data_IF_126722739657
#
_entry.id   IF_126722739657
#
_cell.length_a   1.000
_cell.length_b   1.000
_cell.length_c   1.000
_cell.angle_alpha   90.00
_cell.angle_beta   90.00
_cell.angle_gamma   90.00
#
_symmetry.space_group_name_H-M   'P 1'
#
loop_
_entity.id
_entity.type
_entity.pdbx_description
1 polymer ?
#
# COMPACT_ATOMS: atom_id res chain seq x y z
N UNK A 1 -7.31 10.29 -2.80
CA UNK A 1 -6.06 9.09 -3.68
C UNK A 1 -4.78 10.15 -4.14
N UNK A 2 -4.39 10.77 -4.62
CA UNK A 2 -2.75 11.53 -5.06
C UNK A 2 -2.19 11.88 -3.94
N UNK A 3 -2.75 12.62 -3.10
CA UNK A 3 -2.67 13.29 -1.50
C UNK A 3 -2.43 11.87 -0.62
N UNK A 4 -2.78 10.97 -0.59
CA UNK A 4 -2.27 10.20 0.46
C UNK A 4 -1.76 9.12 0.03
N UNK A 5 -1.14 8.79 -1.23
CA UNK A 5 0.14 8.26 -1.64
C UNK A 5 1.33 9.33 -1.67
N UNK A 6 1.49 10.53 -1.46
CA UNK A 6 2.42 11.52 -1.16
C UNK A 6 2.74 11.51 0.38
N UNK A 7 1.54 11.18 0.93
CA UNK A 7 1.52 11.07 2.06
C UNK A 7 2.55 9.92 2.67
N UNK A 8 2.28 8.74 2.47
CA UNK A 8 2.98 7.56 2.78
C UNK A 8 4.18 7.61 2.12
N UNK A 9 4.68 8.05 0.82
CA UNK A 9 6.16 8.23 0.26
C UNK A 9 6.66 9.55 1.00
N UNK A 10 5.79 10.27 1.87
CA UNK A 10 6.96 11.26 2.29
C UNK A 10 7.16 10.97 3.60
N UNK A 11 6.20 10.21 4.42
CA UNK A 11 6.24 10.03 5.71
C UNK A 11 7.53 8.84 6.05
N UNK A 12 7.17 7.88 4.84
CA UNK A 12 8.56 7.14 4.51
C UNK A 12 10.02 7.72 4.40
N UNK A 13 9.95 8.49 4.07
CA UNK A 13 11.27 9.40 3.08
C UNK A 13 11.91 9.90 4.54
N UNK A 14 11.11 10.66 5.28
CA UNK A 14 11.41 11.73 5.74
C UNK A 14 11.93 10.89 6.90
N UNK A 15 11.62 9.29 7.48
CA UNK A 15 12.01 8.49 8.43
C UNK A 15 13.53 8.04 7.99
N UNK A 16 14.06 7.83 6.62
CA UNK A 16 15.22 7.65 6.08
C UNK A 16 16.37 9.10 6.30
N UNK A 17 15.44 10.00 5.89
CA UNK A 17 16.57 11.56 6.17
C UNK A 17 16.84 11.54 7.83
N UNK A 18 16.29 11.24 8.28
CA UNK A 18 16.54 11.47 9.73
C UNK A 18 16.92 10.19 10.81
N UNK A 19 17.28 9.56 10.34
CA UNK A 19 18.23 8.17 10.40
C UNK A 19 19.57 8.56 10.26
N UNK A 20 20.86 8.30 10.73
CA UNK A 20 22.00 8.17 10.41
C UNK A 20 22.29 7.48 9.08
N UNK A 21 23.14 7.76 8.26
CA UNK A 21 23.63 6.93 6.81
C UNK A 21 23.83 5.40 7.11
N UNK A 22 22.58 4.51 6.83
CA UNK A 22 22.93 3.05 6.65
C UNK A 22 21.92 2.53 8.05
N UNK A 23 21.42 3.37 8.58
CA UNK A 23 20.48 2.48 10.19
C UNK A 23 19.45 2.42 9.88
N UNK A 24 18.82 2.82 8.76
CA UNK A 24 17.63 2.57 7.97
C UNK A 24 17.44 0.85 7.62
N UNK A 25 16.46 0.64 8.00
CA UNK A 25 15.86 -1.06 7.56
C UNK A 25 15.83 -1.23 6.17
N UNK A 26 15.12 -0.28 5.32
CA UNK A 26 14.88 0.12 4.04
C UNK A 26 15.04 1.11 3.41
N UNK A 27 15.63 1.47 2.00
CA UNK A 27 15.60 2.37 1.61
C UNK A 27 14.88 2.92 0.85
N UNK A 28 15.05 4.42 0.12
CA UNK A 28 14.06 4.94 -0.90
C UNK A 28 13.99 4.32 -2.05
N UNK A 29 14.58 3.33 -2.36
CA UNK A 29 13.91 2.37 -3.50
C UNK A 29 13.10 0.79 -2.85
N UNK A 30 13.52 0.81 -1.80
CA UNK A 30 12.01 0.15 -1.06
C UNK A 30 10.90 0.49 -1.25
N UNK A 31 10.67 2.04 -0.72
CA UNK A 31 9.62 3.03 -0.34
C UNK A 31 9.03 3.21 -1.66
N UNK A 32 9.99 3.44 -2.91
CA UNK A 32 9.65 3.26 -4.44
C UNK A 32 8.63 2.28 -4.79
N UNK A 33 9.39 0.84 -4.40
CA UNK A 33 8.61 -0.01 -4.67
C UNK A 33 7.16 -0.16 -4.24
N UNK A 34 7.03 -0.07 -3.06
CA UNK A 34 5.93 0.15 -2.05
C UNK A 34 4.75 1.12 -2.95
N UNK A 35 5.42 2.35 -2.79
CA UNK A 35 4.13 3.55 -4.18
C UNK A 35 4.11 3.08 -5.12
N UNK A 36 5.22 2.10 -6.34
CA UNK A 36 4.52 1.44 -7.96
C UNK A 36 3.72 0.53 -7.54
N UNK A 37 3.72 -0.34 -6.24
CA UNK A 37 2.78 -0.86 -6.56
C UNK A 37 1.23 -0.84 -6.02
N UNK A 38 1.42 -0.12 -5.06
CA UNK A 38 -0.34 1.16 -5.04
C UNK A 38 -0.69 1.52 -6.44
N UNK A 39 0.16 2.35 -7.13
CA UNK A 39 -0.28 3.02 -8.35
C UNK A 39 -0.58 1.83 -8.95
N UNK A 40 0.24 0.81 -9.23
CA UNK A 40 -0.40 -0.41 -10.32
C UNK A 40 -1.56 -0.73 -9.99
N UNK A 41 -1.67 -1.49 -9.01
CA UNK A 41 -3.39 -1.81 -7.35
C UNK A 41 -4.28 -0.72 -8.65
N UNK A 42 -4.32 0.66 -8.23
CA UNK A 42 -5.02 1.75 -8.66
C UNK A 42 -5.13 1.95 -10.31
N UNK A 43 -4.83 1.45 -10.84
CA UNK A 43 -4.44 1.42 -12.38
C UNK A 43 -5.15 0.43 -12.91
N UNK A 44 -5.16 -1.06 -12.24
CA UNK A 44 -5.99 -2.30 -12.35
C UNK A 44 -7.29 -2.03 -12.49
N UNK A 45 -7.64 -1.37 -11.42
CA UNK A 45 -8.70 -1.19 -10.62
C UNK A 45 -9.52 -0.09 -11.23
N UNK A 46 -8.99 0.80 -12.36
CA UNK A 46 -9.47 1.58 -13.19
C UNK A 46 -9.60 1.35 -14.56
N UNK A 47 -8.55 -0.05 -15.16
CA UNK A 47 -8.55 -0.70 -16.40
C UNK A 47 -9.88 -0.82 -17.10
N UNK A 48 -10.33 -1.76 -16.52
CA UNK A 48 -11.99 -1.70 -16.64
C UNK A 48 -13.08 -1.84 -15.34
N UNK A 49 -14.29 -2.30 -16.18
CA UNK A 49 -15.19 -2.19 -15.17
C UNK A 49 -15.23 -3.33 -13.57
N UNK A 50 -14.97 -3.42 -12.62
CA UNK A 50 -14.92 -4.03 -11.34
C UNK A 50 -16.12 -4.78 -10.80
N UNK A 51 -16.10 -5.84 -10.39
CA UNK A 51 -16.62 -6.67 -9.42
C UNK A 51 -16.23 -6.60 -8.08
N UNK A 52 -17.38 -7.04 -7.19
CA UNK A 52 -16.43 -7.47 -5.52
C UNK A 52 -15.62 -8.51 -5.97
N UNK A 53 -15.41 -9.65 -6.68
CA UNK A 53 -14.88 -10.50 -6.63
C UNK A 53 -14.11 -10.21 -7.41
N UNK A 54 -13.61 -9.53 -8.56
CA UNK A 54 -12.56 -9.34 -9.22
C UNK A 54 -11.79 -7.84 -8.51
N UNK A 55 -12.12 -7.26 -7.67
CA UNK A 55 -11.58 -6.37 -6.46
C UNK A 55 -10.95 -7.16 -5.82
N UNK A 56 -11.52 -7.87 -4.82
CA UNK A 56 -10.71 -8.62 -3.82
C UNK A 56 -9.53 -9.38 -4.16
N UNK A 57 -9.92 -10.13 -5.57
CA UNK A 57 -8.33 -10.80 -6.38
C UNK A 57 -7.22 -9.51 -6.56
N UNK A 58 -7.48 -8.18 -7.11
CA UNK A 58 -6.84 -7.38 -6.90
C UNK A 58 -6.11 -6.30 -5.82
N UNK A 59 -6.99 -6.84 -4.63
CA UNK A 59 -6.50 -5.90 -3.29
C UNK A 59 -5.40 -7.66 -2.52
N UNK A 60 -5.83 -8.15 -2.73
CA UNK A 60 -5.59 -9.48 -2.21
C UNK A 60 -3.84 -9.21 -3.13
N UNK A 61 -3.98 -9.40 -4.36
CA UNK A 61 -2.97 -9.15 -5.07
C UNK A 61 -1.75 -7.79 -4.39
N UNK A 62 -2.03 -6.81 -3.91
CA UNK A 62 -1.49 -6.49 -3.86
C UNK A 62 -1.43 -5.87 -2.46
N UNK A 63 -2.13 -6.79 -1.78
CA UNK A 63 -1.90 -7.05 -0.03
C UNK A 63 -0.53 -7.97 -0.11
N UNK A 64 -0.57 -9.06 -1.19
CA UNK A 64 0.45 -10.04 -0.68
C UNK A 64 1.39 -9.49 -1.24
N UNK A 65 1.86 -8.56 -2.02
CA UNK A 65 3.15 -7.92 -2.57
C UNK A 65 3.47 -7.17 -1.71
N UNK A 66 2.86 -6.82 -0.92
CA UNK A 66 3.59 -5.39 0.26
C UNK A 66 3.64 -6.07 1.36
N UNK A 67 3.18 -7.61 1.98
CA UNK A 67 3.99 -8.47 2.75
C UNK A 67 5.44 -8.83 2.56
N UNK A 68 5.42 -8.89 1.14
CA UNK A 68 6.59 -10.01 0.77
C UNK A 68 7.75 -8.72 0.51
N UNK A 69 7.31 -7.19 0.06
CA UNK A 69 7.82 -6.13 0.33
C UNK A 69 8.41 -5.54 1.58
N UNK A 70 7.48 -5.79 2.68
CA UNK A 70 7.65 -5.34 4.33
C UNK A 70 8.58 -6.43 4.81
N UNK A 71 8.58 -7.72 4.71
CA UNK A 71 9.58 -8.65 5.41
C UNK A 71 10.93 -8.59 4.35
N UNK A 72 11.18 -8.48 3.09
CA UNK A 72 12.51 -7.85 2.51
C UNK A 72 13.18 -6.95 3.84
N UNK A 73 12.45 -6.26 4.22
CA UNK A 73 12.67 -4.83 4.69
C UNK A 73 12.59 -5.17 6.41
N UNK A 74 12.94 -6.37 6.98
CA UNK A 74 13.18 -6.92 8.13
C UNK A 74 11.71 -6.53 8.93
N UNK A 75 10.59 -5.88 8.03
CA UNK A 75 9.24 -5.59 9.01
C UNK A 75 9.23 -4.12 9.41
N UNK A 76 10.23 -3.38 8.95
CA UNK A 76 10.40 -2.41 9.07
C UNK A 76 9.75 -1.03 8.27
N UNK A 77 9.35 -1.01 7.13
CA UNK A 77 8.92 -0.32 5.77
C UNK A 77 7.63 -0.22 6.32
N UNK A 78 6.32 -0.51 6.53
CA UNK A 78 5.06 -0.67 6.58
C UNK A 78 4.88 -0.71 8.37
N UNK A 79 5.02 0.68 8.79
CA UNK A 79 4.38 0.92 10.52
C UNK A 79 2.72 0.99 10.78
N UNK A 80 2.36 1.53 11.91
CA UNK A 80 0.96 1.54 12.27
C UNK A 80 0.67 3.01 11.48
N UNK A 81 1.12 4.11 11.09
CA UNK A 81 0.98 5.21 9.95
C UNK A 81 0.45 4.67 9.09
N UNK A 82 1.36 4.37 7.97
CA UNK A 82 1.53 3.55 6.91
C UNK A 82 0.45 2.68 6.50
N UNK A 83 0.27 1.78 7.41
CA UNK A 83 -0.95 0.83 7.36
C UNK A 83 -2.12 1.59 7.26
N UNK A 84 -2.34 2.29 7.90
CA UNK A 84 -3.80 3.27 7.85
C UNK A 84 -3.79 3.71 6.62
N UNK A 85 -2.90 4.43 6.30
CA UNK A 85 -3.10 5.18 4.89
C UNK A 85 -3.26 4.09 3.74
N UNK A 86 -2.11 3.19 3.87
CA UNK A 86 -2.24 2.19 2.77
C UNK A 86 -4.08 1.70 2.77
N UNK A 87 -4.70 1.62 3.97
CA UNK A 87 -6.17 0.73 3.94
C UNK A 87 -6.79 1.70 3.65
N UNK A 88 -6.79 2.91 3.88
CA UNK A 88 -7.30 4.13 3.52
C UNK A 88 -7.48 4.38 1.76
N UNK A 89 -6.42 4.18 1.67
CA UNK A 89 -6.09 4.31 0.05
C UNK A 89 -6.79 2.92 -0.92
N UNK A 90 -6.60 1.84 -0.41
CA UNK A 90 -7.36 0.85 -1.26
C UNK A 90 -8.64 0.95 -1.14
N UNK A 91 -9.71 1.38 0.03
CA UNK A 91 -10.47 1.44 0.38
C UNK A 91 -11.51 2.83 -0.56
N UNK A 92 -10.41 4.09 -1.00
CA UNK A 92 -10.50 4.79 -1.88
C UNK A 92 -10.58 4.53 -3.27
N UNK A 93 -10.32 3.82 -3.54
CA UNK A 93 -9.47 2.68 -4.75
C UNK A 93 -11.04 2.22 -5.05
N UNK A 94 -11.41 1.30 -4.63
CA UNK A 94 -12.26 0.39 -4.10
C UNK A 94 -13.96 1.46 -4.81
N UNK A 95 -13.91 2.56 -3.89
CA UNK A 95 -14.80 3.52 -3.73
C UNK A 95 -14.70 4.15 -5.04
N UNK A 96 -14.11 4.74 -5.79
CA UNK A 96 -13.25 4.99 -7.41
C UNK A 96 -13.87 3.95 -8.41
N UNK A 97 -14.04 2.67 -8.42
CA UNK A 97 -14.21 1.73 -8.84
C UNK A 97 -15.60 1.54 -8.63
N UNK A 98 -16.71 2.35 -7.67
CA UNK A 98 -18.15 2.02 -7.27
C UNK A 98 -18.34 0.85 -7.10
N UNK A 99 -16.97 -0.20 -6.02
CA UNK A 99 -17.37 -1.17 -5.23
C UNK A 99 -17.05 -1.25 -3.91
N UNK A 100 -18.50 -1.44 -3.24
CA UNK A 100 -18.97 -1.09 -1.87
C UNK A 100 -18.23 -2.59 -1.37
N UNK A 101 -17.83 -2.81 -0.15
CA UNK A 101 -17.51 -3.72 0.36
C UNK A 101 -17.42 -2.70 2.35
N UNK A 102 -17.95 -3.74 2.77
CA UNK A 102 -18.29 -3.17 4.71
C UNK A 102 -16.99 -4.00 5.47
N UNK A 103 -16.17 -3.41 5.89
CA UNK A 103 -15.31 -3.94 6.91
C UNK A 103 -13.77 -3.20 6.43
N UNK A 104 -12.70 -3.75 6.60
CA UNK A 104 -11.43 -3.78 6.24
C UNK A 104 -11.13 -4.74 5.16
N UNK A 105 -11.13 -4.77 4.08
CA UNK A 105 -11.49 -6.01 3.05
C UNK A 105 -9.47 -6.64 2.88
N UNK A 106 -8.83 -5.56 3.69
CA UNK A 106 -7.17 -6.27 3.80
C UNK A 106 -6.84 -6.83 4.48
N UNK A 107 -7.67 -7.22 5.81
CA UNK A 107 -7.29 -7.87 6.45
C UNK A 107 -7.37 -10.21 6.19
N UNK A 108 -8.30 -9.77 5.03
CA UNK A 108 -7.66 -11.39 5.04
C UNK A 108 -6.54 -11.76 5.03
N UNK A 109 -6.00 -11.25 4.04
CA UNK A 109 -4.21 -11.50 3.61
C UNK A 109 -3.05 -10.25 4.20
N UNK A 110 -3.69 -9.82 5.39
CA UNK A 110 -2.44 -8.59 5.55
C UNK A 110 -1.74 -9.12 6.90
N UNK A 111 -0.57 -8.80 7.01
CA UNK A 111 0.68 -9.37 8.05
C UNK A 111 1.06 -8.19 8.52
N UNK A 112 0.91 -6.76 7.93
CA UNK A 112 1.96 -5.78 8.62
C UNK A 112 1.15 -4.98 8.79
#
# INVERSE_FOLDING_TARGET
MKSLLKSIQYDMLDFIEGEDEGDADYTSEDVKLCITGLLEFMSSMASEAQTLESSKEHVKTVVLSLNSLNHQCGDCLIETDQREDICEFIKKVMSAANVVFSGDITEEWREW
#
